data_IF_418733402688
#
_entry.id   IF_418733402688
#
_cell.length_a   1.000
_cell.length_b   1.000
_cell.length_c   1.000
_cell.angle_alpha   90.00
_cell.angle_beta   90.00
_cell.angle_gamma   90.00
#
_symmetry.space_group_name_H-M   'P 1'
#
loop_
_entity.id
_entity.type
_entity.pdbx_description
1 polymer ?
#
# COMPACT_ATOMS: atom_id res chain seq x y z
N UNK A 1 11.26 19.46 3.19
CA UNK A 1 9.93 18.88 2.11
C UNK A 1 8.82 18.42 2.33
N UNK A 2 7.83 18.36 2.04
CA UNK A 2 6.87 17.60 2.89
C UNK A 2 6.69 16.09 2.41
N UNK A 3 6.09 15.35 3.74
CA UNK A 3 5.74 13.90 3.40
C UNK A 3 4.55 13.62 3.27
N UNK A 4 4.66 12.58 2.39
CA UNK A 4 2.97 11.77 2.50
C UNK A 4 3.14 10.70 2.71
N UNK A 5 2.50 9.92 3.85
CA UNK A 5 1.87 8.05 3.57
C UNK A 5 0.71 8.03 3.26
N UNK A 6 0.50 7.48 2.35
CA UNK A 6 -0.67 6.74 1.53
C UNK A 6 -0.48 5.63 1.60
N UNK A 7 -1.89 5.24 2.91
CA UNK A 7 -2.41 4.00 2.93
C UNK A 7 -3.68 3.21 1.98
N UNK A 8 -3.59 1.97 1.34
CA UNK A 8 -4.36 1.67 0.46
C UNK A 8 -5.05 0.71 1.86
N UNK A 9 -6.68 0.78 1.67
CA UNK A 9 -7.42 -0.18 2.39
C UNK A 9 -8.31 -0.91 1.31
N UNK A 10 -9.03 -0.33 0.29
CA UNK A 10 -10.03 -0.79 -0.58
C UNK A 10 -9.64 -2.06 -0.91
N UNK A 11 -10.39 -2.85 -1.17
CA UNK A 11 -10.64 -4.66 -1.40
C UNK A 11 -10.20 -4.72 -3.07
N UNK A 12 -9.60 -5.72 -3.75
CA UNK A 12 -9.74 -5.92 -4.82
C UNK A 12 -11.21 -7.03 -5.34
N UNK A 13 -11.56 -7.95 -4.16
CA UNK A 13 -11.99 -8.46 -4.32
C UNK A 13 -13.26 -8.09 -4.00
N UNK A 14 -13.81 -6.69 -3.92
CA UNK A 14 -14.92 -6.27 -4.19
C UNK A 14 -15.43 -6.01 -5.21
N UNK A 15 -14.37 -6.31 -6.28
CA UNK A 15 -15.05 -5.93 -7.75
C UNK A 15 -15.51 -5.00 -8.32
N UNK A 16 -15.31 -3.83 -7.52
CA UNK A 16 -15.72 -2.58 -8.02
C UNK A 16 -14.92 -2.08 -8.78
N UNK A 17 -15.83 -0.64 -9.58
CA UNK A 17 -14.79 0.81 -10.07
C UNK A 17 -14.65 1.71 -9.04
N UNK A 18 -15.31 1.27 -7.97
CA UNK A 18 -14.56 1.97 -6.43
C UNK A 18 -13.36 1.97 -5.89
N UNK A 19 -13.62 0.60 -6.01
CA UNK A 19 -12.11 -0.11 -5.44
C UNK A 19 -11.16 -0.18 -6.09
N UNK A 20 -11.15 -0.57 -7.30
CA UNK A 20 -9.84 0.37 -8.48
C UNK A 20 -9.98 1.77 -8.56
N UNK A 21 -10.81 2.62 -8.50
CA UNK A 21 -10.68 3.95 -8.67
C UNK A 21 -9.90 4.65 -7.16
N UNK A 22 -10.05 4.00 -6.09
CA UNK A 22 -9.65 4.04 -4.60
C UNK A 22 -7.94 3.74 -5.16
N UNK A 23 -7.18 2.60 -5.68
CA UNK A 23 -5.97 2.34 -6.14
C UNK A 23 -5.52 2.87 -6.87
N UNK A 24 -6.02 3.35 -8.13
CA UNK A 24 -5.91 5.06 -8.93
C UNK A 24 -5.92 5.40 -8.34
N UNK A 25 -6.44 6.43 -7.43
CA UNK A 25 -5.94 8.09 -7.18
C UNK A 25 -4.53 8.14 -6.00
N UNK A 26 -5.25 6.66 -5.43
CA UNK A 26 -3.64 6.62 -4.20
C UNK A 26 -2.65 6.64 -5.01
N UNK A 27 -2.26 5.48 -6.38
CA UNK A 27 -0.89 5.86 -6.95
C UNK A 27 -0.57 7.44 -7.85
N UNK A 28 -1.99 8.11 -8.32
CA UNK A 28 -1.78 8.90 -9.28
C UNK A 28 -0.99 10.13 -7.87
N UNK A 29 -1.59 10.35 -7.09
CA UNK A 29 -0.82 11.35 -5.57
C UNK A 29 0.40 10.84 -5.34
N UNK A 30 0.66 9.59 -5.39
CA UNK A 30 1.86 8.90 -5.27
C UNK A 30 2.87 9.30 -6.44
N UNK A 31 2.66 9.21 -7.98
CA UNK A 31 3.49 10.01 -8.89
C UNK A 31 3.40 11.18 -8.75
N UNK A 32 2.27 12.07 -8.65
CA UNK A 32 2.56 13.71 -8.41
C UNK A 32 3.68 13.86 -7.84
N UNK A 33 3.65 13.73 -6.38
CA UNK A 33 4.02 13.81 -5.22
C UNK A 33 5.66 12.99 -5.75
N UNK A 34 6.19 12.67 -6.63
CA UNK A 34 7.46 11.89 -6.94
C UNK A 34 8.20 12.74 -7.83
N UNK A 35 6.86 13.45 -8.73
CA UNK A 35 7.10 14.13 -9.77
C UNK A 35 7.85 15.71 -9.23
N UNK A 36 7.29 15.92 -8.05
CA UNK A 36 7.63 17.42 -6.92
C UNK A 36 9.17 16.77 -6.14
N UNK A 37 9.46 15.71 -6.39
CA UNK A 37 10.46 14.97 -5.61
C UNK A 37 10.24 15.27 -4.24
N UNK A 38 9.00 15.24 -3.41
CA UNK A 38 8.76 15.18 -1.77
C UNK A 38 8.79 13.18 -1.72
N UNK A 39 8.68 13.45 -0.28
CA UNK A 39 8.99 12.06 0.16
C UNK A 39 7.75 11.20 0.41
N UNK A 40 7.59 10.08 -0.34
CA UNK A 40 5.85 9.61 -0.51
C UNK A 40 6.22 7.90 0.03
N UNK A 41 5.36 7.73 0.94
CA UNK A 41 5.52 6.40 1.41
C UNK A 41 4.44 5.75 1.18
N UNK A 42 4.07 4.76 -0.05
CA UNK A 42 2.92 3.88 -0.10
C UNK A 42 2.67 2.82 0.20
N UNK A 43 1.87 2.31 0.94
CA UNK A 43 1.61 1.27 2.19
C UNK A 43 0.17 0.31 1.89
N UNK A 44 0.16 -1.31 1.28
CA UNK A 44 -1.03 -1.41 1.06
C UNK A 44 -1.56 -1.99 2.77
N UNK A 45 -2.85 -2.21 3.52
CA UNK A 45 -2.91 -1.66 4.46
C UNK A 45 -4.41 -2.78 4.59
N UNK A 46 -4.68 -3.28 5.85
CA UNK A 46 -6.17 -4.36 5.82
C UNK A 46 -7.00 -4.85 4.44
N UNK A 47 -7.51 -4.98 3.68
CA UNK A 47 -7.88 -5.84 2.46
C UNK A 47 -7.35 -5.29 1.22
N UNK A 48 -6.80 -4.34 1.36
CA UNK A 48 -5.87 -3.67 0.11
C UNK A 48 -4.44 -4.36 0.03
N UNK A 49 -4.16 -5.16 0.92
CA UNK A 49 -2.90 -6.14 0.98
C UNK A 49 -3.06 -6.80 -0.40
N UNK A 50 -4.07 -7.38 -0.64
CA UNK A 50 -4.53 -7.95 -1.58
C UNK A 50 -4.30 -7.80 -3.08
N UNK A 51 -3.91 -6.02 -3.28
CA UNK A 51 -3.63 -5.67 -4.69
C UNK A 51 -3.00 -6.05 -5.27
N UNK A 52 -1.59 -5.99 -4.18
CA UNK A 52 -0.04 -6.62 -4.47
C UNK A 52 -0.15 -7.53 -5.57
N UNK A 53 -1.24 -8.71 -5.34
CA UNK A 53 -1.42 -9.85 -6.40
C UNK A 53 -1.55 -9.19 -7.82
N UNK A 54 -2.84 -8.50 -7.82
CA UNK A 54 -3.51 -7.90 -8.98
C UNK A 54 -2.48 -7.17 -9.71
N UNK A 55 -1.94 -5.61 -8.90
CA UNK A 55 -0.97 -4.52 -9.93
C UNK A 55 0.36 -5.60 -10.14
N UNK A 56 0.44 -6.65 -9.92
CA UNK A 56 1.99 -7.52 -10.59
C UNK A 56 2.07 -8.04 -11.66
N UNK A 57 0.48 -7.98 -11.74
CA UNK A 57 0.02 -8.75 -13.13
C UNK A 57 -0.12 -8.16 -14.33
N UNK A 58 0.79 -8.22 -15.36
CA UNK A 58 1.18 -7.36 -16.67
C UNK A 58 0.17 -6.76 -17.34
N UNK A 59 -1.21 -8.01 -17.52
CA UNK A 59 -2.11 -7.17 -18.19
C UNK A 59 -3.16 -6.38 -17.09
N UNK A 60 -2.90 -6.36 -15.66
CA UNK A 60 -4.07 -6.07 -15.02
C UNK A 60 -3.50 -4.15 -15.45
N UNK A 61 -5.02 -3.23 -15.58
CA UNK A 61 -4.52 -1.97 -16.14
C UNK A 61 -4.28 -0.75 -15.08
N UNK A 62 -3.63 -1.41 -13.97
CA UNK A 62 -3.00 -0.72 -13.09
C UNK A 62 -1.74 -0.51 -13.30
N UNK A 63 -1.37 -1.37 -13.87
CA UNK A 63 0.41 -2.27 -13.61
C UNK A 63 1.00 -1.28 -14.29
N UNK A 64 1.11 -0.88 -15.07
CA UNK A 64 2.25 0.43 -16.01
C UNK A 64 2.16 1.58 -14.28
N UNK A 65 1.27 1.89 -13.92
CA UNK A 65 0.97 2.87 -12.97
C UNK A 65 1.78 2.44 -11.85
N UNK A 66 1.58 1.26 -11.58
CA UNK A 66 2.23 0.48 -10.60
C UNK A 66 3.52 0.81 -10.46
N UNK A 67 4.42 -0.01 -11.65
CA UNK A 67 5.35 0.04 -11.47
C UNK A 67 6.37 1.55 -12.44
N UNK A 68 5.56 2.90 -12.18
CA UNK A 68 6.35 3.79 -12.51
C UNK A 68 6.16 4.45 -10.57
N UNK A 69 5.47 4.25 -10.29
CA UNK A 69 5.31 4.56 -8.60
C UNK A 69 6.26 3.88 -7.21
N UNK A 70 6.27 2.59 -7.92
CA UNK A 70 7.10 1.13 -7.33
C UNK A 70 8.23 1.40 -6.19
N UNK A 71 8.67 2.45 -6.17
CA UNK A 71 10.04 3.21 -5.62
C UNK A 71 9.27 3.68 -4.43
N UNK A 72 7.84 4.15 -4.54
CA UNK A 72 7.44 4.75 -3.37
C UNK A 72 7.16 3.82 -2.33
N UNK A 73 6.89 2.58 -2.75
CA UNK A 73 5.92 1.41 -1.89
C UNK A 73 6.78 0.86 -1.08
N UNK A 74 6.36 1.26 0.52
CA UNK A 74 7.25 0.56 1.54
C UNK A 74 6.99 -1.26 1.90
N UNK A 75 5.85 -0.89 1.55
CA UNK A 75 5.74 -3.11 1.92
C UNK A 75 3.86 -3.28 2.00
N UNK A 76 3.79 -4.21 2.36
CA UNK A 76 2.38 -4.33 2.57
C UNK A 76 2.08 -4.55 4.45
N UNK A 77 1.42 -4.53 5.16
CA UNK A 77 0.55 -5.19 6.82
C UNK A 77 0.91 -6.41 6.73
N UNK A 78 1.92 -6.74 7.18
CA UNK A 78 1.86 -8.37 7.77
C UNK A 78 0.47 -8.96 8.49
N UNK A 79 0.24 -8.82 9.18
CA UNK A 79 -0.97 -8.90 10.25
C UNK A 79 -2.12 -8.84 9.25
N UNK A 80 -2.02 -7.80 8.66
CA UNK A 80 -3.37 -7.85 7.47
C UNK A 80 -3.33 -8.95 6.62
N UNK A 81 -1.80 -9.31 5.99
CA UNK A 81 -1.79 -10.07 4.79
C UNK A 81 -2.40 -11.25 5.20
N UNK A 82 -1.68 -11.60 6.82
CA UNK A 82 -2.24 -13.03 7.37
C UNK A 82 -3.29 -13.26 7.32
N UNK A 83 -4.48 -12.05 7.90
CA UNK A 83 -5.79 -12.43 7.97
C UNK A 83 -6.81 -12.28 6.88
N UNK A 84 -6.00 -11.60 5.69
CA UNK A 84 -6.53 -11.36 4.46
C UNK A 84 -6.29 -12.58 3.40
N UNK A 85 -4.93 -13.42 3.86
CA UNK A 85 -5.21 -14.66 2.50
C UNK A 85 -3.62 -13.97 1.82
N UNK A 86 -2.83 -12.99 1.76
CA UNK A 86 -1.72 -12.18 0.87
C UNK A 86 -0.51 -12.77 1.01
N UNK A 87 0.12 -12.94 2.15
CA UNK A 87 1.34 -13.67 2.80
C UNK A 87 2.03 -13.73 1.40
N UNK A 88 1.87 -15.01 0.80
CA UNK A 88 2.83 -15.58 0.01
C UNK A 88 2.75 -14.79 -1.29
N UNK A 89 1.83 -13.98 -2.10
CA UNK A 89 1.40 -13.09 -2.89
C UNK A 89 2.19 -11.72 -2.36
N UNK A 90 2.57 -11.03 -1.49
CA UNK A 90 3.57 -9.95 -0.74
C UNK A 90 5.23 -10.71 -1.10
N UNK A 91 5.21 -12.05 -0.64
CA UNK A 91 6.50 -11.91 -0.89
C UNK A 91 6.47 -12.20 -2.08
N UNK A 92 5.94 -12.80 -2.92
CA UNK A 92 6.79 -13.21 -4.12
C UNK A 92 6.31 -11.59 -4.91
N UNK A 93 6.07 -10.89 -4.58
CA UNK A 93 6.19 -9.40 -5.46
C UNK A 93 7.21 -8.70 -4.81
N UNK A 94 7.90 -9.47 -3.78
CA UNK A 94 9.84 -8.74 -3.46
C UNK A 94 9.73 -7.92 -2.37
N UNK A 95 7.89 -7.49 -1.99
CA UNK A 95 7.55 -6.32 -0.93
C UNK A 95 7.86 -6.73 0.49
N UNK A 96 7.82 -5.75 0.85
CA UNK A 96 8.58 -5.82 2.55
C UNK A 96 7.19 -6.40 3.22
N UNK A 97 6.54 -6.99 4.04
CA UNK A 97 5.83 -7.88 5.16
C UNK A 97 6.25 -7.07 6.63
N UNK A 98 5.75 -5.90 6.63
CA UNK A 98 5.66 -5.25 7.86
C UNK A 98 4.91 -5.29 9.18
N UNK A 99 5.97 -5.79 10.25
CA UNK A 99 5.45 -5.85 11.33
C UNK A 99 5.34 -5.13 12.50
N UNK A 100 5.99 -4.04 12.39
CA UNK A 100 6.53 -2.55 13.06
C UNK A 100 5.57 -2.56 14.66
N UNK A 101 4.42 -3.24 14.83
CA UNK A 101 3.97 -2.83 16.05
C UNK A 101 2.92 -4.19 16.24
N UNK A 102 3.16 -4.57 17.66
CA UNK A 102 2.61 -5.59 18.02
C UNK A 102 1.32 -5.22 18.42
N UNK A 103 0.07 -5.99 18.02
CA UNK A 103 -1.52 -5.52 18.75
C UNK A 103 -1.93 -7.36 18.84
N UNK A 104 -2.38 -7.03 19.84
CA UNK A 104 -3.01 -8.71 20.82
C UNK A 104 -3.39 -9.64 19.35
N UNK A 105 -3.62 -10.43 18.82
CA UNK A 105 -4.04 -11.77 18.18
C UNK A 105 -3.70 -11.36 16.90
N UNK A 106 -2.04 -10.55 16.35
CA UNK A 106 -1.67 -10.71 15.19
C UNK A 106 -0.19 -10.74 15.44
N UNK A 107 0.24 -10.63 13.94
CA UNK A 107 1.61 -11.19 13.68
C UNK A 107 2.11 -10.30 13.85
N UNK A 108 2.10 -8.89 13.84
CA UNK A 108 2.49 -7.55 13.61
C UNK A 108 1.75 -6.71 12.84
N UNK A 109 1.80 -5.48 13.06
CA UNK A 109 1.41 -4.84 11.97
C UNK A 109 2.10 -3.38 11.54
N UNK A 110 2.12 -2.77 10.38
CA UNK A 110 2.00 -1.26 10.58
C UNK A 110 1.92 -0.14 11.61
N UNK A 111 3.31 0.36 12.34
CA UNK A 111 2.56 1.22 12.82
C UNK A 111 2.71 2.73 12.13
N UNK A 112 1.05 3.27 12.15
CA UNK A 112 0.76 4.52 11.54
C UNK A 112 1.35 5.13 12.36
N UNK A 113 1.45 5.12 13.69
CA UNK A 113 1.65 6.42 14.30
C UNK A 113 2.93 7.12 14.08
N UNK A 114 3.80 6.06 13.39
CA UNK A 114 5.43 6.09 13.15
C UNK A 114 5.71 7.26 12.30
N UNK A 115 4.45 7.24 11.23
CA UNK A 115 4.46 7.94 10.11
C UNK A 115 3.72 9.62 10.55
N UNK A 116 2.79 10.01 11.73
CA UNK A 116 2.30 11.01 12.13
C UNK A 116 3.30 11.50 13.02
N UNK A 117 4.14 10.73 13.75
CA UNK A 117 5.25 11.53 14.20
C UNK A 117 6.46 11.95 13.60
N UNK A 118 6.33 11.41 12.51
CA UNK A 118 7.66 11.81 11.54
C UNK A 118 7.10 13.04 10.47
N UNK A 119 5.85 13.59 10.63
CA UNK A 119 5.45 14.78 10.76
C UNK A 119 4.77 14.57 8.79
N UNK A 120 4.38 13.13 8.82
CA UNK A 120 4.12 12.96 7.11
C UNK A 120 2.19 13.38 7.74
N UNK A 121 2.18 13.56 6.44
CA UNK A 121 0.68 13.89 5.94
C UNK A 121 -0.22 12.18 5.29
N UNK A 122 -1.31 11.81 6.58
CA UNK A 122 -1.64 10.50 5.88
C UNK A 122 -2.79 10.75 5.08
N UNK A 123 -2.63 10.20 4.12
CA UNK A 123 -4.02 10.16 2.81
C UNK A 123 -4.43 8.92 3.19
N UNK A 124 -5.43 8.05 2.78
CA UNK A 124 -6.34 7.02 2.89
C UNK A 124 -7.21 6.80 2.03
N UNK A 125 -7.23 5.27 1.06
CA UNK A 125 -7.46 5.03 -0.25
C UNK A 125 -7.93 3.76 -0.04
#
# INVERSE_FOLDING_TARGET
MSKTAIFIYSDPKAGSDEALGRLFNAMFVAYELQEKKQEVALIFQGAGVRWVNEVVKLDHPAHALYDAVKDTVVGACRGCADVFGATDGVRAAGLSLIDEKAIPGTSGIVDVSKYLDAGYRVLTF
#
